data_IF_944655292411
#
_entry.id   IF_944655292411
#
_cell.length_a   1.000
_cell.length_b   1.000
_cell.length_c   1.000
_cell.angle_alpha   90.00
_cell.angle_beta   90.00
_cell.angle_gamma   90.00
#
_symmetry.space_group_name_H-M   'P 1'
#
loop_
_entity.id
_entity.type
_entity.pdbx_description
1 polymer ?
#
# COMPACT_ATOMS: atom_id res chain seq x y z
N UNK A 1 28.57 23.92 16.31
CA UNK A 1 27.46 24.56 15.34
C UNK A 1 26.31 23.13 15.38
N UNK A 2 25.00 23.32 15.69
CA UNK A 2 24.16 22.35 15.80
C UNK A 2 24.04 22.04 13.99
N UNK A 3 23.95 20.67 13.26
CA UNK A 3 23.66 20.70 11.91
C UNK A 3 22.10 21.11 11.71
N UNK A 4 22.18 21.55 10.20
CA UNK A 4 20.66 22.03 9.48
C UNK A 4 19.44 20.53 10.27
N UNK A 5 19.76 19.58 10.32
CA UNK A 5 19.14 18.52 10.05
C UNK A 5 18.36 18.35 11.52
N UNK A 6 19.61 19.13 12.87
CA UNK A 6 19.52 18.79 14.66
C UNK A 6 18.36 20.02 14.50
N UNK A 7 18.64 21.24 13.55
CA UNK A 7 17.78 22.01 13.70
C UNK A 7 16.15 22.15 13.58
N UNK A 8 15.96 21.53 12.30
CA UNK A 8 14.61 21.05 11.49
C UNK A 8 13.80 20.14 12.71
N UNK A 9 15.03 19.35 13.46
CA UNK A 9 14.47 17.78 14.25
C UNK A 9 13.84 18.72 15.45
N UNK A 10 14.21 19.62 15.89
CA UNK A 10 14.14 20.41 17.00
C UNK A 10 12.71 21.39 17.06
N UNK A 11 13.11 21.62 16.06
CA UNK A 11 11.59 22.60 15.66
C UNK A 11 10.60 22.02 15.25
N UNK A 12 10.46 20.79 14.45
CA UNK A 12 9.11 19.96 14.40
C UNK A 12 8.97 19.39 15.66
N UNK A 13 9.65 18.93 16.70
CA UNK A 13 9.45 18.34 18.13
C UNK A 13 8.76 19.39 18.71
N UNK A 14 9.13 20.46 19.21
CA UNK A 14 8.67 21.62 19.99
C UNK A 14 7.45 22.21 19.41
N UNK A 15 7.16 22.12 17.93
CA UNK A 15 5.95 22.51 17.13
C UNK A 15 4.82 21.45 17.37
N UNK A 16 5.87 20.14 17.82
CA UNK A 16 4.56 18.79 18.57
C UNK A 16 4.32 19.46 19.80
N UNK A 17 5.09 19.84 21.16
CA UNK A 17 4.78 20.18 22.13
C UNK A 17 4.17 20.94 22.68
N UNK A 18 4.60 22.06 21.59
CA UNK A 18 3.40 23.03 21.79
C UNK A 18 1.88 23.40 20.87
N UNK A 19 1.34 22.25 20.26
CA UNK A 19 0.56 22.03 19.90
C UNK A 19 -0.49 21.69 21.11
N UNK A 20 -1.80 21.99 20.75
CA UNK A 20 -3.04 22.39 21.44
C UNK A 20 -3.12 20.43 21.76
N UNK A 21 -3.04 20.21 23.29
CA UNK A 21 -3.45 18.67 23.27
C UNK A 21 -4.53 18.52 23.15
N UNK A 22 -5.39 17.06 22.03
CA UNK A 22 -6.32 16.48 22.26
C UNK A 22 -6.29 14.47 21.20
N UNK A 23 -6.96 14.21 22.12
CA UNK A 23 -6.76 12.82 21.70
C UNK A 23 -7.68 12.32 20.64
N UNK A 24 -7.40 11.82 19.00
CA UNK A 24 -8.53 11.73 18.10
C UNK A 24 -8.98 10.53 18.74
N UNK A 25 -10.47 11.27 19.08
CA UNK A 25 -11.22 9.14 19.04
C UNK A 25 -12.59 9.33 18.45
N UNK A 26 -12.94 7.91 18.07
CA UNK A 26 -14.19 8.25 17.04
C UNK A 26 -15.46 7.14 17.80
N UNK A 27 -16.41 7.87 17.58
CA UNK A 27 -18.01 6.87 17.22
C UNK A 27 -17.84 5.87 16.32
N UNK A 28 -17.93 4.53 16.19
CA UNK A 28 -18.15 3.86 14.82
C UNK A 28 -19.57 3.13 15.70
N UNK A 29 -20.15 3.24 14.53
CA UNK A 29 -21.79 2.11 14.28
C UNK A 29 -21.40 1.60 12.94
N UNK A 30 -22.37 0.41 13.20
CA UNK A 30 -22.08 -0.66 11.83
C UNK A 30 -23.57 -1.21 12.25
N UNK A 31 -24.11 -1.12 10.73
CA UNK A 31 -25.24 -1.46 10.29
C UNK A 31 -25.19 -2.71 9.17
N UNK A 32 -25.77 -3.44 9.13
CA UNK A 32 -26.07 -4.85 8.52
C UNK A 32 -27.56 -4.16 7.82
N UNK A 33 -27.01 -4.15 6.23
CA UNK A 33 -28.18 -3.99 5.56
C UNK A 33 -28.66 -5.66 4.56
N UNK A 34 -29.58 -5.53 4.40
CA UNK A 34 -30.25 -7.18 3.84
C UNK A 34 -31.49 -6.81 3.98
N UNK A 35 -31.81 -6.74 2.36
CA UNK A 35 -33.22 -6.71 1.74
C UNK A 35 -33.76 -5.00 1.77
N UNK A 36 -34.38 -4.98 2.84
CA UNK A 36 -34.91 -3.78 3.01
C UNK A 36 -34.66 -3.57 4.70
N UNK A 37 -34.54 -4.44 5.25
CA UNK A 37 -33.94 -4.59 6.79
C UNK A 37 -32.43 -4.27 7.25
N UNK A 38 -32.35 -3.54 8.50
CA UNK A 38 -31.07 -2.48 9.04
C UNK A 38 -30.89 -3.40 10.35
N UNK A 39 -30.20 -3.91 10.64
CA UNK A 39 -29.44 -4.81 11.72
C UNK A 39 -28.26 -3.60 11.85
N UNK A 40 -28.54 -3.05 13.34
CA UNK A 40 -27.53 -2.42 13.99
C UNK A 40 -26.53 -3.69 14.79
N UNK A 41 -24.76 -3.43 14.94
CA UNK A 41 -24.40 -4.06 15.91
C UNK A 41 -25.11 -3.04 17.29
N UNK A 42 -24.78 -4.27 18.56
CA UNK A 42 -25.15 -4.64 19.83
C UNK A 42 -24.00 -3.09 20.58
N UNK A 43 -22.56 -4.36 19.86
CA UNK A 43 -21.43 -4.11 20.00
C UNK A 43 -20.13 -3.87 19.02
N UNK A 44 -19.53 -2.99 19.05
CA UNK A 44 -18.15 -2.99 17.71
C UNK A 44 -17.39 -3.35 18.53
N UNK A 45 -16.37 -4.39 18.72
CA UNK A 45 -15.13 -4.92 19.24
C UNK A 45 -13.80 -4.29 18.45
N UNK A 46 -13.80 -3.78 17.13
CA UNK A 46 -12.80 -3.37 16.64
C UNK A 46 -12.90 -3.67 14.80
N UNK A 47 -12.08 -2.70 14.75
CA UNK A 47 -12.01 -2.49 12.87
C UNK A 47 -10.71 -2.74 12.59
N UNK A 48 -10.04 -3.53 11.93
CA UNK A 48 -8.89 -3.25 11.42
C UNK A 48 -8.46 -3.26 9.59
N UNK A 49 -7.92 -2.05 9.15
CA UNK A 49 -7.97 -1.79 7.69
C UNK A 49 -6.31 -2.02 7.65
N UNK A 50 -6.19 -3.23 6.47
CA UNK A 50 -4.73 -3.24 6.38
C UNK A 50 -5.13 -2.88 4.62
N UNK A 51 -3.69 -1.62 4.40
CA UNK A 51 -3.28 -1.35 3.20
C UNK A 51 -1.94 -1.55 3.12
N UNK A 52 -1.85 -3.00 2.33
CA UNK A 52 -0.72 -3.30 1.53
C UNK A 52 -0.29 -2.74 0.65
N UNK A 53 0.10 -1.80 0.40
CA UNK A 53 0.36 -0.81 -0.88
C UNK A 53 1.46 -1.87 -1.79
N UNK A 54 1.82 -3.05 -1.35
CA UNK A 54 3.15 -3.35 -1.88
C UNK A 54 2.80 -4.81 -2.64
N UNK A 55 2.06 -5.19 -1.66
CA UNK A 55 1.29 -6.96 -2.15
C UNK A 55 0.33 -6.96 -3.15
N UNK A 56 -0.95 -6.14 -2.56
CA UNK A 56 -2.51 -6.11 -2.75
C UNK A 56 -2.98 -4.52 -3.77
N UNK A 57 -3.60 -4.66 -4.21
CA UNK A 57 -4.18 -3.65 -5.18
C UNK A 57 -5.61 -2.82 -4.72
N UNK A 58 -5.97 -2.91 -3.62
CA UNK A 58 -6.51 -2.38 -2.77
C UNK A 58 -6.79 -2.64 -0.93
N UNK A 59 -7.59 -2.20 0.04
CA UNK A 59 -7.34 -2.45 1.27
C UNK A 59 -8.64 -3.79 1.10
N UNK A 60 -7.71 -4.10 2.24
CA UNK A 60 -8.18 -5.57 3.31
C UNK A 60 -8.83 -4.84 4.73
N UNK A 61 -10.40 -5.03 4.27
CA UNK A 61 -10.79 -4.86 5.92
C UNK A 61 -11.87 -5.76 7.02
N UNK A 62 -11.27 -6.05 8.26
CA UNK A 62 -11.59 -6.69 8.99
C UNK A 62 -12.88 -6.77 10.07
N UNK A 63 -13.81 -6.45 10.41
CA UNK A 63 -14.80 -6.12 11.12
C UNK A 63 -15.03 -7.28 12.55
N UNK A 64 -15.21 -6.85 13.33
CA UNK A 64 -15.47 -7.77 14.56
C UNK A 64 -16.82 -7.10 15.27
N UNK A 65 -17.88 -7.71 15.26
CA UNK A 65 -18.97 -7.05 15.66
C UNK A 65 -20.08 -7.88 16.38
N UNK A 66 -20.92 -7.60 17.07
CA UNK A 66 -21.80 -8.69 18.21
C UNK A 66 -23.44 -7.83 17.67
N UNK A 67 -23.91 -8.66 17.25
CA UNK A 67 -25.17 -8.53 16.65
C UNK A 67 -26.50 -9.58 17.24
N UNK A 68 -27.70 -9.14 17.96
CA UNK A 68 -28.72 -9.73 18.64
C UNK A 68 -28.64 -11.58 17.69
N UNK A 69 -28.84 -12.49 18.52
CA UNK A 69 -28.31 -13.65 17.87
C UNK A 69 -29.26 -14.51 17.38
N UNK A 70 -30.64 -13.83 17.78
CA UNK A 70 -32.08 -14.32 16.95
C UNK A 70 -32.22 -13.56 15.54
N UNK A 71 -31.75 -12.61 15.48
CA UNK A 71 -31.41 -11.83 14.00
C UNK A 71 -30.09 -12.22 13.34
N UNK A 72 -29.19 -12.85 13.65
CA UNK A 72 -27.92 -13.62 13.17
C UNK A 72 -28.36 -14.70 12.66
N UNK A 73 -29.53 -15.80 13.40
CA UNK A 73 -29.75 -17.07 13.53
C UNK A 73 -30.91 -17.01 11.85
N UNK A 74 -31.86 -16.04 12.33
CA UNK A 74 -33.06 -15.81 11.84
C UNK A 74 -33.09 -15.24 10.12
N UNK A 75 -31.89 -13.87 10.25
CA UNK A 75 -32.26 -13.09 8.85
C UNK A 75 -30.73 -12.22 8.65
N UNK A 76 -29.93 -12.76 9.54
CA UNK A 76 -28.21 -12.59 8.50
C UNK A 76 -27.40 -13.80 8.26
N UNK A 77 -27.76 -14.82 9.11
CA UNK A 77 -27.20 -15.88 8.17
C UNK A 77 -27.68 -16.85 7.00
N UNK A 78 -28.79 -16.64 6.76
CA UNK A 78 -29.85 -17.16 5.17
C UNK A 78 -29.07 -16.88 4.60
N UNK A 79 -29.15 -15.05 4.75
CA UNK A 79 -29.15 -14.29 3.58
C UNK A 79 -27.01 -13.80 3.54
N UNK A 80 -26.27 -14.43 4.34
CA UNK A 80 -24.81 -14.51 4.38
C UNK A 80 -24.09 -14.08 3.11
N UNK A 81 -24.33 -14.41 1.68
CA UNK A 81 -24.24 -13.55 0.49
C UNK A 81 -24.42 -12.52 -0.08
N UNK A 82 -25.24 -12.04 0.56
CA UNK A 82 -26.10 -11.17 0.24
C UNK A 82 -26.10 -9.74 1.20
N UNK A 83 -24.87 -9.69 2.30
CA UNK A 83 -25.01 -8.48 3.03
C UNK A 83 -24.11 -7.42 3.05
N UNK A 84 -24.96 -6.31 2.80
CA UNK A 84 -24.32 -4.99 3.07
C UNK A 84 -24.06 -4.53 4.44
N UNK A 85 -22.79 -3.66 4.96
CA UNK A 85 -22.47 -2.98 5.63
C UNK A 85 -22.47 -2.03 5.60
N UNK A 86 -22.77 -0.68 6.22
CA UNK A 86 -22.69 0.46 6.65
C UNK A 86 -21.66 0.73 7.95
N UNK A 87 -20.46 1.05 7.58
CA UNK A 87 -19.83 1.37 8.94
C UNK A 87 -19.91 3.00 9.00
N UNK A 88 -20.39 3.54 10.04
CA UNK A 88 -20.60 4.91 10.22
C UNK A 88 -19.23 5.46 11.20
N UNK A 89 -18.39 6.35 10.79
CA UNK A 89 -17.70 6.95 11.83
C UNK A 89 -17.79 8.46 12.20
N UNK A 90 -17.89 8.67 13.41
CA UNK A 90 -17.91 10.08 14.27
C UNK A 90 -16.82 10.48 14.55
N UNK A 91 -15.93 11.15 14.31
CA UNK A 91 -15.34 12.10 15.29
C UNK A 91 -15.99 12.80 16.18
N UNK A 92 -15.31 12.08 17.46
CA UNK A 92 -16.25 12.65 18.50
C UNK A 92 -15.01 13.82 19.77
N UNK A 93 -14.13 14.46 18.56
CA UNK A 93 -13.47 15.72 19.26
C UNK A 93 -13.65 17.12 17.79
N UNK A 94 -14.50 17.68 18.54
CA UNK A 94 -14.76 19.17 17.52
C UNK A 94 -12.62 19.83 17.05
N UNK A 95 -12.35 19.05 16.48
CA UNK A 95 -11.55 20.10 16.10
C UNK A 95 -11.70 20.98 14.33
N UNK A 96 -11.76 22.06 14.96
CA UNK A 96 -11.79 23.35 13.78
C UNK A 96 -10.61 23.60 13.13
N UNK A 97 -9.31 23.04 13.22
CA UNK A 97 -8.18 23.39 13.07
C UNK A 97 -7.21 22.09 12.07
N UNK A 98 -7.95 20.88 11.57
CA UNK A 98 -7.60 19.58 10.89
C UNK A 98 -8.74 20.22 9.60
N UNK A 99 -7.84 21.05 9.02
CA UNK A 99 -8.71 21.04 7.34
C UNK A 99 -8.75 20.21 6.21
N UNK A 100 -9.14 18.70 6.93
CA UNK A 100 -9.05 18.21 6.19
C UNK A 100 -10.57 17.64 5.86
N UNK A 101 -11.32 18.38 5.21
CA UNK A 101 -12.73 18.06 4.72
C UNK A 101 -13.94 17.92 5.87
N UNK A 102 -14.04 18.69 6.51
CA UNK A 102 -15.45 18.92 6.86
C UNK A 102 -15.20 17.75 8.08
N UNK A 103 -14.37 18.88 9.34
CA UNK A 103 -14.11 18.06 10.79
C UNK A 103 -15.42 18.06 11.29
N UNK A 104 -15.53 16.67 12.01
CA UNK A 104 -16.68 16.77 12.68
C UNK A 104 -18.10 15.72 12.30
N UNK A 105 -18.05 15.87 10.62
CA UNK A 105 -19.19 15.11 9.89
C UNK A 105 -19.07 13.86 10.18
N UNK A 106 -20.13 13.09 10.14
CA UNK A 106 -19.76 11.32 10.10
C UNK A 106 -19.65 11.38 8.48
N UNK A 107 -18.67 9.84 8.97
CA UNK A 107 -18.23 9.45 7.38
C UNK A 107 -18.61 8.15 7.59
N UNK A 108 -19.81 7.70 6.32
CA UNK A 108 -20.22 6.88 5.92
C UNK A 108 -19.89 6.23 4.49
N UNK A 109 -19.34 4.45 5.27
CA UNK A 109 -18.68 4.09 4.31
C UNK A 109 -19.44 2.94 3.75
N UNK A 110 -19.88 2.20 2.99
CA UNK A 110 -20.50 1.03 2.93
C UNK A 110 -19.57 -0.12 1.73
N UNK A 111 -19.99 -1.12 2.77
CA UNK A 111 -19.36 -1.85 1.86
C UNK A 111 -20.47 -3.42 1.80
N UNK A 112 -19.98 -4.42 0.83
CA UNK A 112 -20.41 -5.68 0.55
C UNK A 112 -19.33 -6.52 2.11
N UNK A 113 -20.20 -7.14 2.70
CA UNK A 113 -19.48 -8.20 3.40
C UNK A 113 -19.76 -9.45 3.26
N UNK A 114 -18.62 -10.15 3.82
CA UNK A 114 -18.26 -11.94 3.77
C UNK A 114 -18.37 -12.02 5.37
N UNK A 115 -18.92 -12.93 5.62
CA UNK A 115 -18.50 -13.93 7.14
C UNK A 115 -17.44 -14.40 7.00
N UNK A 116 -16.17 -14.35 8.10
CA UNK A 116 -14.94 -14.53 8.27
C UNK A 116 -15.51 -16.22 8.03
N UNK A 117 -14.15 -16.99 7.87
CA UNK A 117 -14.25 -18.96 8.29
C UNK A 117 -14.88 -19.31 9.23
N UNK A 118 -14.11 -18.56 10.80
CA UNK A 118 -14.52 -18.61 11.56
C UNK A 118 -15.69 -18.15 12.18
N UNK A 119 -16.24 -17.09 11.74
CA UNK A 119 -17.79 -16.61 12.28
C UNK A 119 -18.89 -17.94 11.23
N UNK A 120 -18.91 -18.25 10.17
CA UNK A 120 -19.33 -19.24 9.21
C UNK A 120 -19.33 -20.54 10.41
N UNK A 121 -18.05 -20.94 10.76
CA UNK A 121 -17.60 -22.50 11.56
C UNK A 121 -18.63 -22.18 12.96
N UNK A 122 -18.79 -20.93 13.64
CA UNK A 122 -19.61 -20.36 14.88
C UNK A 122 -20.89 -20.77 14.72
N UNK A 123 -21.63 -19.67 13.69
CA UNK A 123 -23.00 -19.96 13.18
C UNK A 123 -23.49 -21.24 13.17
N UNK A 124 -22.65 -21.96 12.19
CA UNK A 124 -23.30 -23.44 11.98
C UNK A 124 -23.08 -24.06 13.17
N UNK A 125 -22.66 -24.29 13.70
CA UNK A 125 -22.49 -24.67 15.38
C UNK A 125 -24.02 -23.88 16.28
N UNK A 126 -23.32 -23.13 16.41
CA UNK A 126 -25.08 -22.40 17.22
C UNK A 126 -25.92 -22.52 16.68
N UNK A 127 -26.30 -22.42 15.58
CA UNK A 127 -27.72 -22.15 14.79
C UNK A 127 -28.56 -23.56 15.31
N UNK A 128 -28.00 -24.49 15.52
CA UNK A 128 -28.73 -25.86 15.20
C UNK A 128 -29.58 -25.87 17.25
N UNK A 129 -28.34 -24.85 17.85
CA UNK A 129 -29.00 -24.87 19.53
C UNK A 129 -30.19 -23.71 19.45
N UNK A 130 -29.62 -23.01 18.94
CA UNK A 130 -30.69 -21.95 19.38
C UNK A 130 -32.07 -22.01 18.72
N UNK A 131 -32.68 -23.20 17.69
CA UNK A 131 -33.83 -23.44 17.69
C UNK A 131 -34.43 -24.26 18.66
N UNK A 132 -33.46 -25.01 19.36
CA UNK A 132 -34.18 -25.76 20.72
C UNK A 132 -34.10 -24.78 21.96
N UNK A 133 -33.76 -23.71 21.90
CA UNK A 133 -33.39 -22.98 23.60
C UNK A 133 -33.66 -21.65 23.27
N UNK A 134 -35.07 -21.00 22.24
CA UNK A 134 -35.38 -19.71 21.75
C UNK A 134 -36.69 -19.31 23.23
N UNK A 135 -36.84 -20.19 23.94
CA UNK A 135 -37.58 -19.71 25.00
C UNK A 135 -37.12 -19.14 26.81
N UNK A 136 -35.63 -19.09 26.67
CA UNK A 136 -35.02 -18.77 27.94
C UNK A 136 -34.06 -17.42 27.26
N UNK A 137 -33.41 -16.98 26.31
CA UNK A 137 -33.03 -16.56 25.74
C UNK A 137 -33.23 -14.87 25.98
N UNK A 138 -32.58 -13.42 26.52
CA UNK A 138 -32.90 -12.38 26.58
C UNK A 138 -32.83 -11.46 25.12
N UNK A 139 -33.64 -10.24 24.89
CA UNK A 139 -33.28 -9.51 23.80
C UNK A 139 -32.00 -8.67 23.49
N UNK A 140 -31.42 -9.00 24.91
CA UNK A 140 -29.56 -8.65 24.80
C UNK A 140 -28.54 -9.95 24.52
N UNK A 141 -29.00 -10.76 24.12
CA UNK A 141 -27.83 -11.53 24.09
C UNK A 141 -27.43 -11.42 22.69
N UNK A 142 -26.42 -11.70 22.55
CA UNK A 142 -25.04 -11.08 21.22
C UNK A 142 -24.36 -12.26 20.83
N UNK A 143 -24.22 -12.53 19.59
CA UNK A 143 -23.12 -13.27 19.14
C UNK A 143 -22.02 -11.84 18.45
N UNK A 144 -20.61 -12.53 18.77
CA UNK A 144 -19.61 -12.10 17.90
C UNK A 144 -19.18 -12.86 16.59
N UNK A 145 -18.91 -11.46 15.52
CA UNK A 145 -18.88 -12.57 14.47
C UNK A 145 -17.75 -11.33 13.73
N UNK A 146 -17.09 -12.02 13.33
CA UNK A 146 -15.92 -11.51 12.00
C UNK A 146 -16.43 -11.56 11.04
N UNK A 147 -16.10 -10.27 10.41
CA UNK A 147 -16.99 -9.98 8.83
C UNK A 147 -15.90 -9.05 7.85
N UNK A 148 -15.44 -9.59 7.21
CA UNK A 148 -14.03 -9.06 5.84
C UNK A 148 -15.31 -8.34 4.97
N UNK A 149 -14.65 -7.04 4.86
CA UNK A 149 -15.61 -6.03 4.09
C UNK A 149 -15.09 -5.68 2.77
N UNK A 150 -15.63 -5.60 2.03
CA UNK A 150 -15.13 -5.23 0.35
C UNK A 150 -16.04 -3.86 0.02
N UNK A 151 -14.84 -3.18 -0.28
CA UNK A 151 -15.43 -2.18 -1.18
C UNK A 151 -16.05 -2.34 -2.84
N UNK A 152 -17.34 -1.78 -2.64
CA UNK A 152 -18.41 -2.24 -3.80
C UNK A 152 -18.00 -2.14 -4.67
N UNK A 153 -16.76 -1.13 -5.04
CA UNK A 153 -16.30 -0.77 -6.65
C UNK A 153 -14.83 -1.93 -6.81
N UNK A 154 -14.30 -2.42 -5.85
CA UNK A 154 -13.67 -3.66 -5.61
C UNK A 154 -14.22 -4.75 -5.80
N UNK A 155 -15.06 -5.47 -5.16
CA UNK A 155 -16.15 -6.61 -5.55
C UNK A 155 -16.75 -6.32 -7.28
N UNK A 156 -17.07 -5.21 -7.88
CA UNK A 156 -17.36 -5.25 -9.53
C UNK A 156 -16.27 -5.80 -10.07
N UNK A 157 -15.37 -4.91 -9.85
CA UNK A 157 -13.80 -5.38 -10.59
C UNK A 157 -13.24 -6.28 -10.89
N UNK A 158 -12.71 -7.00 -9.04
CA UNK A 158 -11.94 -8.16 -9.30
C UNK A 158 -12.05 -9.18 -10.26
N UNK A 159 -13.25 -9.31 -10.72
CA UNK A 159 -13.70 -10.64 -11.34
C UNK A 159 -13.58 -9.78 -13.22
N UNK A 160 -13.41 -8.66 -13.12
CA UNK A 160 -13.65 -7.94 -14.45
C UNK A 160 -12.06 -9.04 -15.41
N UNK A 161 -12.39 -9.14 -16.62
CA UNK A 161 -11.15 -9.86 -17.30
C UNK A 161 -11.27 -9.08 -18.53
N UNK A 162 -9.93 -8.61 -19.23
CA UNK A 162 -9.25 -7.56 -20.44
C UNK A 162 -8.37 -8.62 -20.99
N UNK A 163 -8.76 -8.35 -22.49
CA UNK A 163 -7.75 -8.70 -23.56
C UNK A 163 -7.28 -7.90 -24.56
N UNK A 164 -6.15 -7.50 -24.66
CA UNK A 164 -6.09 -6.68 -26.20
C UNK A 164 -4.39 -6.99 -26.33
N UNK A 165 -4.59 -6.25 -27.68
CA UNK A 165 -3.09 -5.75 -28.78
C UNK A 165 -3.24 -4.60 -28.64
N UNK A 166 -1.77 -3.69 -28.19
CA UNK A 166 -1.58 -2.29 -28.25
C UNK A 166 -0.72 -2.38 -28.83
N UNK A 167 -0.57 -1.10 -29.99
CA UNK A 167 0.64 -1.07 -31.21
C UNK A 167 0.97 0.14 -31.04
N UNK A 168 2.29 0.64 -31.11
CA UNK A 168 3.01 2.10 -31.13
C UNK A 168 2.63 2.71 -29.82
N UNK A 169 2.39 2.47 -28.53
CA UNK A 169 2.19 3.39 -27.50
C UNK A 169 2.98 3.10 -26.54
N UNK A 170 2.95 3.95 -25.45
CA UNK A 170 4.00 4.41 -24.07
C UNK A 170 2.23 3.90 -23.24
N UNK A 171 3.42 2.57 -22.29
CA UNK A 171 2.85 1.45 -21.94
C UNK A 171 2.13 2.47 -20.29
N UNK A 172 2.31 3.21 -20.01
CA UNK A 172 1.83 4.06 -18.98
C UNK A 172 0.42 4.41 -19.66
N UNK A 173 0.11 5.54 -20.87
CA UNK A 173 -0.58 5.96 -21.59
C UNK A 173 -1.99 4.77 -21.73
N UNK A 174 -1.38 3.55 -21.78
CA UNK A 174 -2.05 2.25 -21.92
C UNK A 174 -2.48 1.60 -20.70
N UNK A 175 -2.44 2.42 -19.77
CA UNK A 175 -2.38 1.44 -18.54
C UNK A 175 -3.60 2.46 -17.96
N UNK A 176 -3.61 3.85 -17.83
CA UNK A 176 -4.91 4.84 -17.77
C UNK A 176 -5.86 4.69 -18.60
N UNK A 177 -5.36 4.63 -19.71
CA UNK A 177 -6.89 4.14 -20.57
C UNK A 177 -7.57 3.18 -19.95
N UNK A 178 -7.16 1.67 -20.39
CA UNK A 178 -7.90 0.49 -20.04
C UNK A 178 -8.27 0.45 -18.24
N UNK A 179 -7.48 1.28 -16.86
CA UNK A 179 -8.09 1.11 -15.87
C UNK A 179 -8.98 2.27 -15.73
N UNK A 180 -8.83 3.29 -16.51
CA UNK A 180 -10.05 4.44 -16.72
C UNK A 180 -11.77 3.67 -17.19
N UNK A 181 -11.15 3.23 -18.50
CA UNK A 181 -12.42 2.66 -19.40
C UNK A 181 -12.98 1.63 -18.70
N UNK A 182 -12.41 0.39 -18.29
CA UNK A 182 -13.09 -0.90 -17.95
C UNK A 182 -13.33 -0.60 -16.52
N UNK A 183 -12.98 0.08 -15.61
CA UNK A 183 -13.56 0.00 -14.66
C UNK A 183 -15.12 0.96 -14.33
N UNK A 184 -14.86 2.16 -15.43
CA UNK A 184 -15.83 2.75 -15.17
C UNK A 184 -17.04 2.20 -15.79
N UNK A 185 -16.63 1.18 -17.13
CA UNK A 185 -17.72 0.72 -17.54
C UNK A 185 -18.60 -0.54 -17.12
N UNK A 186 -17.85 -0.87 -15.92
CA UNK A 186 -18.08 -2.31 -15.30
C UNK A 186 -19.33 -1.52 -13.87
N UNK A 187 -19.13 -0.71 -13.47
CA UNK A 187 -19.93 0.01 -12.33
C UNK A 187 -20.81 1.21 -12.54
N UNK A 188 -21.45 1.80 -11.53
CA UNK A 188 -22.31 2.86 -11.86
C UNK A 188 -21.67 3.54 -11.61
N UNK A 189 -22.24 4.86 -12.52
CA UNK A 189 -21.75 6.06 -11.93
C UNK A 189 -21.24 6.68 -10.17
N UNK A 190 -22.13 6.42 -9.70
CA UNK A 190 -21.73 6.50 -8.15
C UNK A 190 -20.88 5.73 -7.72
N UNK A 191 -20.05 4.77 -8.21
CA UNK A 191 -19.02 4.16 -8.14
C UNK A 191 -17.82 4.56 -8.86
N UNK A 192 -18.12 5.41 -10.08
CA UNK A 192 -17.41 5.67 -11.15
C UNK A 192 -16.13 6.08 -10.36
N UNK A 193 -14.28 5.57 -10.61
CA UNK A 193 -13.29 6.08 -10.41
C UNK A 193 -13.00 8.02 -11.03
N UNK A 194 -12.45 8.41 -9.93
CA UNK A 194 -12.14 9.95 -10.13
C UNK A 194 -11.14 9.99 -11.09
N UNK A 195 -10.26 8.96 -11.23
CA UNK A 195 -9.36 8.51 -12.54
C UNK A 195 -7.54 7.91 -11.86
N UNK A 196 -6.99 8.29 -12.26
CA UNK A 196 -5.76 7.22 -12.44
C UNK A 196 -4.16 8.52 -12.12
N UNK A 197 -4.28 8.62 -10.83
CA UNK A 197 -2.86 9.39 -10.51
C UNK A 197 -1.35 8.61 -10.71
N UNK A 198 -0.50 9.16 -11.26
CA UNK A 198 0.73 8.42 -11.74
C UNK A 198 1.87 9.57 -10.78
N UNK A 199 2.81 8.76 -10.51
CA UNK A 199 4.11 9.60 -9.91
C UNK A 199 4.82 9.87 -11.14
N UNK A 200 5.39 10.62 -10.73
CA UNK A 200 6.24 11.21 -11.89
C UNK A 200 7.55 10.33 -12.22
N UNK A 201 8.35 10.62 -12.89
CA UNK A 201 9.14 9.85 -13.83
C UNK A 201 9.33 8.09 -14.28
N UNK A 202 8.58 8.42 -15.00
CA UNK A 202 7.79 6.81 -15.48
C UNK A 202 8.30 7.06 -16.91
N UNK A 203 8.63 6.07 -17.48
CA UNK A 203 9.50 5.94 -19.14
C UNK A 203 8.43 5.95 -20.04
N UNK A 204 8.75 7.50 -20.40
CA UNK A 204 7.57 7.76 -21.97
C UNK A 204 8.02 7.21 -23.41
N UNK A 205 8.60 6.07 -23.32
CA UNK A 205 9.31 5.21 -24.54
C UNK A 205 7.84 4.54 -25.25
N UNK A 206 7.76 4.65 -26.60
CA UNK A 206 6.83 4.10 -27.31
C UNK A 206 7.40 2.71 -27.44
N UNK A 207 6.57 1.26 -27.13
CA UNK A 207 6.53 0.16 -27.49
C UNK A 207 5.99 -0.42 -28.26
N UNK A 208 7.05 -1.31 -29.12
CA UNK A 208 6.33 -1.60 -30.60
C UNK A 208 4.89 -2.46 -30.35
N UNK A 209 4.93 -3.55 -29.70
CA UNK A 209 3.72 -4.06 -29.10
C UNK A 209 3.90 -4.36 -27.69
N UNK A 210 2.39 -4.34 -27.33
CA UNK A 210 2.21 -4.88 -25.74
C UNK A 210 1.00 -5.41 -26.25
N UNK A 211 1.22 -6.97 -25.82
CA UNK A 211 0.06 -7.85 -25.96
C UNK A 211 -0.39 -8.50 -24.55
N UNK A 212 -1.62 -8.12 -24.00
CA UNK A 212 -2.29 -8.61 -22.91
C UNK A 212 -3.03 -10.07 -23.17
N UNK A 213 -2.88 -11.60 -22.70
CA UNK A 213 -3.82 -12.42 -22.82
C UNK A 213 -5.21 -12.23 -22.45
N UNK A 214 -5.66 -13.01 -23.20
CA UNK A 214 -6.93 -13.07 -23.06
C UNK A 214 -7.68 -13.75 -21.67
N UNK A 215 -8.56 -13.02 -20.99
CA UNK A 215 -8.89 -13.41 -19.73
C UNK A 215 -8.15 -12.71 -18.61
N UNK A 216 -7.00 -12.23 -18.85
CA UNK A 216 -6.23 -11.09 -18.01
C UNK A 216 -7.30 -10.44 -16.84
N UNK A 217 -6.69 -10.74 -15.60
CA UNK A 217 -8.09 -9.65 -14.95
C UNK A 217 -7.62 -8.05 -14.69
N UNK A 218 -8.56 -7.34 -14.96
CA UNK A 218 -8.10 -5.70 -15.00
C UNK A 218 -7.21 -5.28 -13.92
N UNK A 219 -7.31 -6.25 -12.72
CA UNK A 219 -6.66 -5.86 -11.44
C UNK A 219 -5.26 -6.34 -11.61
N UNK A 220 -4.71 -7.28 -12.55
CA UNK A 220 -3.50 -7.51 -12.88
C UNK A 220 -2.96 -7.32 -14.37
N UNK A 221 -3.66 -6.21 -15.08
CA UNK A 221 -3.36 -6.08 -16.18
C UNK A 221 -2.33 -4.91 -16.06
N UNK A 222 -1.78 -3.59 -15.05
CA UNK A 222 -1.15 -2.79 -14.80
C UNK A 222 0.45 -3.58 -14.82
N UNK A 223 0.54 -4.40 -13.81
CA UNK A 223 1.44 -5.48 -13.77
C UNK A 223 1.88 -6.26 -15.15
N UNK A 224 0.97 -6.69 -16.00
CA UNK A 224 1.39 -7.56 -16.87
C UNK A 224 2.13 -6.51 -17.80
N UNK A 225 1.69 -4.99 -18.05
CA UNK A 225 1.71 -4.48 -19.32
C UNK A 225 3.41 -3.85 -18.93
N UNK A 226 3.78 -3.76 -17.36
CA UNK A 226 4.74 -3.40 -16.62
C UNK A 226 6.05 -4.24 -17.54
N UNK A 227 5.45 -5.37 -17.09
CA UNK A 227 6.60 -6.85 -16.93
C UNK A 227 6.98 -6.93 -19.00
N UNK A 228 5.80 -6.74 -19.68
CA UNK A 228 6.22 -6.19 -21.12
C UNK A 228 6.18 -5.27 -21.82
N UNK A 229 6.16 -4.08 -21.54
CA UNK A 229 7.08 -3.31 -21.89
C UNK A 229 8.64 -3.13 -21.24
N UNK A 230 9.00 -4.06 -20.57
CA UNK A 230 10.72 -4.25 -19.91
C UNK A 230 10.49 -3.20 -18.49
N UNK A 231 9.26 -2.91 -18.13
CA UNK A 231 9.00 -1.89 -16.99
C UNK A 231 9.45 -0.34 -17.45
N UNK A 232 8.34 0.02 -16.36
CA UNK A 232 8.28 1.60 -16.50
C UNK A 232 8.20 2.77 -16.11
N UNK A 233 8.78 2.22 -14.59
CA UNK A 233 10.00 2.88 -13.47
C UNK A 233 10.99 2.51 -13.03
N UNK A 234 11.89 2.92 -13.68
CA UNK A 234 12.97 1.96 -13.17
C UNK A 234 13.20 2.34 -11.66
N UNK A 235 12.54 2.52 -10.21
CA UNK A 235 12.76 2.28 -9.22
C UNK A 235 11.46 1.50 -8.64
N UNK A 236 11.16 0.48 -9.53
CA UNK A 236 9.64 -0.12 -9.09
C UNK A 236 8.78 -0.03 -9.90
N UNK A 237 7.30 -0.70 -9.68
CA UNK A 237 6.20 -0.22 -10.35
C UNK A 237 5.11 -0.67 -9.38
N UNK A 238 4.55 0.03 -8.27
CA UNK A 238 3.28 -0.66 -8.09
C UNK A 238 1.96 0.30 -8.42
N UNK A 239 1.13 -0.21 -7.99
CA UNK A 239 -0.48 0.55 -8.70
C UNK A 239 -1.34 -0.16 -7.07
N UNK A 240 -1.89 0.58 -6.41
CA UNK A 240 -3.12 0.57 -5.98
C UNK A 240 -4.59 1.37 -6.31
N UNK A 241 -5.81 0.54 -5.61
CA UNK A 241 -6.90 2.07 -5.75
C UNK A 241 -7.57 1.77 -3.89
N UNK A 242 -7.60 3.36 -4.11
CA UNK A 242 -8.25 3.58 -2.43
C UNK A 242 -9.07 5.17 -2.90
N UNK A 243 -9.99 4.96 -2.46
CA UNK A 243 -11.01 6.06 -2.23
C UNK A 243 -11.19 6.13 -3.58
N UNK A 244 -11.64 5.44 -4.74
CA UNK A 244 -12.05 5.46 -6.05
C UNK A 244 -10.73 6.04 -6.87
N UNK A 245 -10.03 6.14 -6.40
CA UNK A 245 -8.87 6.54 -7.29
C UNK A 245 -7.62 5.46 -7.51
N UNK A 246 -7.07 5.26 -8.49
CA UNK A 246 -6.23 4.07 -8.59
C UNK A 246 -4.33 5.01 -8.48
N UNK A 247 -3.87 4.93 -7.97
CA UNK A 247 -2.26 5.27 -7.74
C UNK A 247 -1.59 4.40 -8.51
N UNK A 248 -0.84 4.88 -9.27
CA UNK A 248 0.84 4.64 -10.09
C UNK A 248 2.04 5.28 -9.58
N UNK A 249 2.89 4.52 -8.86
CA UNK A 249 3.84 4.84 -8.11
C UNK A 249 4.82 3.76 -8.17
N UNK A 250 6.39 4.51 -8.07
CA UNK A 250 7.90 3.39 -8.05
C UNK A 250 8.32 3.84 -6.52
N UNK A 251 7.81 1.90 -6.15
CA UNK A 251 7.67 1.81 -4.36
C UNK A 251 9.54 1.94 -3.60
N UNK A 252 10.62 2.14 -4.65
CA UNK A 252 11.93 2.29 -3.88
C UNK A 252 12.40 3.84 -4.58
N UNK A 253 11.54 4.54 -4.73
CA UNK A 253 12.16 5.85 -5.43
C UNK A 253 12.40 6.90 -4.01
N UNK A 254 13.87 6.78 -3.78
CA UNK A 254 14.55 7.54 -2.29
C UNK A 254 14.15 9.38 -3.10
N UNK A 255 14.54 9.51 -4.45
CA UNK A 255 14.51 10.87 -4.47
C UNK A 255 12.70 11.60 -4.90
N UNK A 256 12.05 10.88 -4.56
CA UNK A 256 10.79 10.82 -4.53
C UNK A 256 10.41 12.16 -3.98
N UNK A 257 10.30 12.48 -2.57
CA UNK A 257 10.06 13.71 -1.45
C UNK A 257 10.86 14.79 -2.41
N UNK A 258 11.86 14.95 -2.79
CA UNK A 258 12.29 16.35 -3.23
C UNK A 258 11.49 16.51 -4.23
N UNK A 259 10.54 15.64 -5.78
CA UNK A 259 9.95 16.14 -6.49
C UNK A 259 8.35 16.23 -6.15
N UNK A 260 8.24 15.98 -5.11
CA UNK A 260 6.27 15.28 -4.71
C UNK A 260 6.07 16.67 -4.26
N UNK A 261 4.63 17.31 -4.04
CA UNK A 261 4.50 18.47 -3.51
C UNK A 261 3.47 17.87 -1.85
N UNK A 262 3.29 16.57 -1.99
CA UNK A 262 2.81 16.22 -0.91
C UNK A 262 3.74 15.16 -0.51
N UNK A 263 3.76 15.43 0.84
CA UNK A 263 5.05 14.94 1.54
C UNK A 263 4.90 14.10 3.03
N UNK A 264 5.19 13.46 3.71
CA UNK A 264 5.07 13.09 4.66
C UNK A 264 6.87 13.15 5.25
N UNK A 265 6.55 13.75 6.51
CA UNK A 265 7.81 13.45 7.22
C UNK A 265 7.80 12.86 8.73
N UNK A 266 8.60 11.88 8.86
CA UNK A 266 7.92 11.37 10.21
C UNK A 266 9.47 11.37 11.34
N UNK A 267 8.93 11.91 12.56
CA UNK A 267 10.01 12.15 13.30
C UNK A 267 9.67 10.78 14.48
N UNK A 268 11.08 9.89 14.59
CA UNK A 268 11.41 9.16 14.75
C UNK A 268 11.61 9.22 16.27
N UNK A 269 10.86 9.02 17.76
CA UNK A 269 11.11 9.08 18.88
C UNK A 269 11.22 8.02 19.45
N UNK A 270 11.26 8.19 20.93
CA UNK A 270 11.53 6.48 21.49
C UNK A 270 10.02 6.29 22.22
N UNK A 271 9.52 5.00 22.96
CA UNK A 271 8.14 5.04 23.13
C UNK A 271 8.15 5.94 24.72
N UNK A 272 9.20 5.97 25.25
CA UNK A 272 8.63 7.07 26.41
C UNK A 272 8.38 8.59 25.63
N UNK A 273 9.10 9.73 25.06
CA UNK A 273 8.45 10.40 24.63
C UNK A 273 7.40 10.73 23.63
N UNK A 274 7.14 9.24 23.03
CA UNK A 274 5.50 9.59 22.05
C UNK A 274 4.48 9.03 23.19
N UNK A 275 4.59 8.50 24.67
CA UNK A 275 3.64 8.52 25.48
C UNK A 275 3.16 9.45 25.91
N UNK A 276 4.04 11.13 25.63
CA UNK A 276 3.86 11.90 26.67
C UNK A 276 2.89 12.90 26.02
N UNK A 277 3.23 12.78 24.23
CA UNK A 277 2.36 13.35 23.15
C UNK A 277 1.13 12.85 23.18
N UNK A 278 -0.06 13.77 23.25
CA UNK A 278 -1.44 13.44 22.70
C UNK A 278 -1.54 13.63 21.17
N UNK A 279 -0.62 14.35 20.53
CA UNK A 279 -0.79 14.87 19.31
C UNK A 279 0.08 14.08 18.38
N UNK A 280 0.22 13.42 18.02
CA UNK A 280 0.80 12.63 16.52
C UNK A 280 1.15 12.96 15.27
N UNK A 281 0.07 14.00 14.65
CA UNK A 281 0.05 14.10 13.63
C UNK A 281 -0.01 15.70 13.50
N UNK A 282 0.66 16.36 12.38
CA UNK A 282 -0.01 17.47 12.15
C UNK A 282 0.12 17.89 10.78
N UNK A 283 -0.56 18.87 10.22
CA UNK A 283 -0.50 18.80 8.68
C UNK A 283 -0.35 20.55 8.48
N UNK A 284 0.68 20.74 8.07
CA UNK A 284 1.09 22.33 6.83
C UNK A 284 0.97 22.26 5.76
N UNK A 285 0.48 22.94 4.94
CA UNK A 285 0.49 22.75 3.59
C UNK A 285 -0.16 21.60 3.04
N UNK A 286 0.59 20.76 2.35
CA UNK A 286 0.75 19.99 1.56
C UNK A 286 1.67 18.86 2.11
N UNK A 287 2.01 19.53 3.36
CA UNK A 287 3.28 18.79 4.36
C UNK A 287 2.15 17.88 5.69
N UNK A 288 2.00 16.56 5.58
CA UNK A 288 2.11 15.94 6.68
C UNK A 288 3.53 15.36 7.58
N UNK A 289 3.29 15.40 9.37
CA UNK A 289 4.20 15.30 10.09
C UNK A 289 3.87 14.35 11.11
N UNK A 290 4.48 13.68 11.67
CA UNK A 290 3.64 12.26 12.15
C UNK A 290 4.63 12.00 13.10
N UNK A 291 4.82 11.83 14.42
CA UNK A 291 5.86 11.19 15.59
C UNK A 291 5.16 9.75 15.75
N UNK A 292 6.39 8.86 15.64
CA UNK A 292 6.31 7.40 15.83
C UNK A 292 7.37 7.29 16.26
N UNK A 293 7.33 5.73 16.67
CA UNK A 293 8.39 5.19 17.12
C UNK A 293 8.39 4.01 15.66
N UNK A 294 9.58 3.53 15.48
CA UNK A 294 9.96 2.07 14.66
C UNK A 294 10.93 1.70 15.01
N UNK A 295 11.48 0.37 14.37
CA UNK A 295 12.27 -0.22 13.92
C UNK A 295 12.49 -0.63 12.67
N UNK A 296 14.07 -0.26 12.35
CA UNK A 296 14.73 -0.92 11.33
C UNK A 296 14.30 -2.81 10.42
N UNK A 297 13.89 -3.39 9.89
CA UNK A 297 14.03 -4.65 9.67
C UNK A 297 14.52 -4.36 8.03
N UNK A 298 15.51 -5.42 7.84
CA UNK A 298 15.93 -6.28 6.76
C UNK A 298 15.37 -7.11 6.39
N UNK A 299 14.75 -7.15 4.90
CA UNK A 299 13.48 -8.05 4.42
C UNK A 299 14.19 -8.69 3.53
N UNK A 300 15.73 -8.35 2.83
CA UNK A 300 16.50 -9.30 2.00
C UNK A 300 17.73 -9.66 2.75
N UNK A 301 17.74 -11.09 2.93
CA UNK A 301 19.10 -11.47 3.52
C UNK A 301 19.63 -11.13 2.21
N UNK A 302 20.64 -9.89 2.02
CA UNK A 302 21.76 -9.50 0.81
C UNK A 302 22.84 -10.48 0.81
N UNK A 303 23.25 -11.25 1.68
CA UNK A 303 24.25 -12.08 1.69
C UNK A 303 24.48 -12.79 0.87
N UNK A 304 23.33 -13.50 1.29
CA UNK A 304 22.38 -14.53 0.05
C UNK A 304 22.43 -14.50 -1.32
N UNK A 305 21.89 -13.23 -1.86
CA UNK A 305 21.87 -12.70 -2.75
C UNK A 305 23.48 -12.42 -3.63
N UNK A 306 23.91 -11.71 -2.82
CA UNK A 306 25.03 -11.63 -3.14
C UNK A 306 26.15 -12.73 -3.60
N UNK A 307 26.71 -13.59 -2.76
CA UNK A 307 26.99 -14.99 -2.58
C UNK A 307 26.29 -15.78 -4.50
N UNK A 308 24.93 -16.15 -4.27
CA UNK A 308 24.34 -16.56 -5.39
C UNK A 308 24.90 -15.96 -6.66
N UNK A 309 24.46 -14.76 -6.82
CA UNK A 309 23.63 -14.04 -7.62
C UNK A 309 25.22 -12.82 -8.54
N UNK A 310 25.84 -12.56 -7.38
CA UNK A 310 26.33 -10.98 -7.88
C UNK A 310 25.69 -9.84 -7.38
N UNK A 311 26.15 -8.21 -7.81
CA UNK A 311 25.33 -7.19 -7.02
C UNK A 311 25.39 -6.62 -9.05
N UNK A 312 23.95 -6.20 -9.53
CA UNK A 312 23.66 -5.51 -10.89
C UNK A 312 23.77 -6.53 -11.95
N UNK A 313 23.75 -5.53 -13.26
CA UNK A 313 23.11 -6.54 -14.58
C UNK A 313 24.40 -5.76 -15.57
N UNK A 314 24.35 -7.01 -16.29
CA UNK A 314 24.66 -6.88 -17.39
C UNK A 314 24.30 -7.20 -18.52
N UNK A 315 24.45 -5.74 -19.76
CA UNK A 315 23.62 -6.50 -20.85
C UNK A 315 25.06 -6.68 -21.85
N UNK A 316 24.12 -7.91 -22.70
CA UNK A 316 25.20 -8.00 -24.09
C UNK A 316 24.36 -7.79 -24.70
N UNK A 317 24.98 -7.43 -25.83
CA UNK A 317 23.91 -7.06 -27.42
C UNK A 317 24.08 -9.22 -28.03
N UNK A 318 23.21 -9.59 -28.12
CA UNK A 318 23.19 -10.91 -28.80
C UNK A 318 23.46 -11.08 -30.31
N UNK A 319 23.44 -10.01 -30.78
CA UNK A 319 23.72 -9.94 -32.21
C UNK A 319 25.24 -10.07 -32.70
N UNK A 320 26.00 -9.54 -31.53
CA UNK A 320 27.48 -9.51 -31.37
C UNK A 320 27.74 -10.93 -31.13
N UNK A 321 27.02 -11.44 -30.34
CA UNK A 321 27.15 -12.87 -29.81
C UNK A 321 26.94 -14.03 -30.81
N UNK A 322 26.55 -13.85 -31.83
CA UNK A 322 25.97 -14.45 -32.97
C UNK A 322 27.22 -14.62 -33.84
N UNK A 323 27.64 -13.33 -34.31
CA UNK A 323 28.52 -13.30 -35.19
C UNK A 323 30.31 -13.42 -35.12
N UNK A 324 30.04 -13.80 -33.91
CA UNK A 324 31.67 -14.90 -33.41
C UNK A 324 31.46 -16.13 -33.37
N UNK A 325 30.94 -16.79 -34.09
CA UNK A 325 30.60 -18.46 -34.06
C UNK A 325 30.76 -18.48 -35.37
N UNK A 326 31.52 -18.89 -36.09
CA UNK A 326 31.58 -19.79 -37.15
C UNK A 326 31.81 -21.20 -37.61
N UNK A 327 31.46 -21.49 -38.26
CA UNK A 327 31.45 -23.42 -38.38
C UNK A 327 32.78 -23.16 -39.50
N UNK A 328 33.74 -23.79 -39.36
CA UNK A 328 35.09 -23.40 -40.71
C UNK A 328 35.33 -25.25 -40.55
N UNK A 329 34.86 -25.85 -41.24
CA UNK A 329 34.63 -27.08 -41.52
C UNK A 329 33.57 -28.04 -40.93
N UNK A 330 34.86 -28.59 -39.86
CA UNK A 330 33.49 -29.92 -38.42
C UNK A 330 34.41 -28.75 -37.43
N UNK A 331 34.64 -27.80 -37.15
CA UNK A 331 34.71 -27.50 -36.03
C UNK A 331 34.52 -25.75 -35.73
N UNK A 332 34.14 -25.71 -34.89
CA UNK A 332 32.81 -24.59 -34.30
C UNK A 332 34.29 -23.45 -34.02
N UNK A 333 34.85 -22.39 -34.49
CA UNK A 333 35.49 -21.30 -34.14
C UNK A 333 34.93 -20.01 -33.69
N UNK A 334 35.25 -19.83 -32.62
CA UNK A 334 34.94 -19.28 -31.55
C UNK A 334 35.81 -17.70 -31.58
N UNK A 335 35.32 -16.64 -32.32
CA UNK A 335 36.73 -15.28 -32.57
C UNK A 335 36.28 -15.13 -31.55
N UNK A 336 36.82 -14.35 -30.67
CA UNK A 336 36.91 -13.37 -28.89
C UNK A 336 36.80 -11.54 -29.66
N UNK A 337 35.35 -11.02 -29.17
CA UNK A 337 35.13 -10.23 -29.59
C UNK A 337 35.66 -8.77 -28.43
N UNK A 338 36.74 -8.29 -29.27
CA UNK A 338 37.49 -6.75 -28.61
C UNK A 338 36.03 -5.81 -28.33
N UNK A 339 34.95 -6.02 -29.16
CA UNK A 339 33.87 -4.71 -28.91
C UNK A 339 32.67 -5.52 -28.23
N UNK A 340 32.38 -5.89 -27.60
CA UNK A 340 31.36 -6.72 -26.50
C UNK A 340 31.18 -4.97 -25.76
N UNK A 341 30.04 -4.31 -26.66
CA UNK A 341 29.27 -3.44 -25.39
C UNK A 341 28.67 -4.11 -24.20
N UNK A 342 28.86 -4.20 -23.24
CA UNK A 342 28.74 -4.28 -21.89
C UNK A 342 28.55 -3.27 -21.50
N UNK A 343 27.42 -2.86 -21.17
CA UNK A 343 26.74 -1.96 -20.24
C UNK A 343 26.61 -3.00 -19.21
N UNK A 344 27.65 -2.58 -17.95
CA UNK A 344 27.53 -3.14 -16.74
C UNK A 344 27.52 -1.93 -15.54
N UNK A 345 26.02 -2.36 -14.99
CA UNK A 345 25.31 -1.48 -14.24
C UNK A 345 25.98 -1.82 -12.61
N UNK A 346 26.78 -1.70 -12.38
CA UNK A 346 27.82 -2.68 -11.05
C UNK A 346 28.23 -1.50 -10.35
N UNK A 347 27.59 -1.44 -9.09
CA UNK A 347 28.40 -0.65 -7.90
C UNK A 347 29.56 -1.50 -7.66
N UNK A 348 29.65 -2.83 -7.55
CA UNK A 348 30.50 -4.05 -7.05
C UNK A 348 31.51 -4.81 -8.54
N UNK A 349 32.87 -4.66 -7.76
CA UNK A 349 33.44 -5.10 -8.84
C UNK A 349 34.04 -6.97 -9.19
N UNK A 350 32.98 -7.31 -8.72
CA UNK A 350 32.84 -8.50 -8.50
C UNK A 350 31.86 -9.48 -9.63
N UNK A 351 32.52 -10.33 -10.15
CA UNK A 351 32.22 -11.06 -11.29
C UNK A 351 30.84 -11.59 -11.95
N UNK A 352 29.68 -11.82 -10.90
CA UNK A 352 28.70 -12.49 -10.60
C UNK A 352 27.46 -12.03 -11.36
N UNK A 353 27.74 -10.58 -11.66
CA UNK A 353 25.96 -10.29 -12.14
C UNK A 353 25.38 -10.93 -13.11
N UNK A 354 24.04 -11.12 -13.40
CA UNK A 354 23.55 -11.92 -14.31
C UNK A 354 23.37 -10.68 -15.68
N UNK A 355 23.69 -11.99 -16.58
CA UNK A 355 23.49 -11.29 -17.96
C UNK A 355 22.27 -10.89 -18.83
N UNK A 356 21.90 -9.85 -19.12
CA UNK A 356 20.53 -9.83 -20.18
C UNK A 356 21.66 -9.38 -21.48
N UNK A 357 20.79 -9.98 -22.50
CA UNK A 357 20.66 -10.11 -24.06
C UNK A 357 20.41 -8.52 -24.37
N UNK A 358 21.53 -7.39 -24.83
CA UNK A 358 21.16 -6.16 -25.43
C UNK A 358 20.42 -5.81 -26.30
N UNK A 359 20.06 -6.99 -26.87
CA UNK A 359 18.95 -7.17 -28.35
C UNK A 359 17.34 -6.93 -26.86
N UNK A 360 17.32 -7.70 -26.29
CA UNK A 360 15.92 -7.45 -25.36
C UNK A 360 16.13 -6.41 -24.86
N UNK A 361 17.28 -5.85 -23.54
CA UNK A 361 17.14 -4.61 -23.39
C UNK A 361 17.12 -3.42 -24.21
N UNK A 362 17.44 -3.17 -25.56
CA UNK A 362 16.47 -2.34 -26.66
C UNK A 362 15.23 -2.64 -26.78
N UNK A 363 14.76 -3.40 -27.21
CA UNK A 363 13.59 -3.70 -27.62
C UNK A 363 12.90 -3.36 -26.53
N UNK A 364 12.69 -4.31 -25.13
CA UNK A 364 11.40 -4.10 -24.00
C UNK A 364 11.94 -3.16 -22.52
N UNK A 365 12.91 -2.23 -23.24
CA UNK A 365 13.05 -1.65 -21.86
C UNK A 365 13.75 -2.10 -20.68
N UNK A 366 13.88 -3.45 -20.81
CA UNK A 366 14.42 -4.60 -19.69
C UNK A 366 15.23 -3.45 -19.14
N UNK A 367 16.26 -2.88 -18.65
CA UNK A 367 16.79 -1.75 -18.20
C UNK A 367 15.81 -1.58 -17.01
N UNK A 368 14.39 -0.89 -16.99
CA UNK A 368 13.86 -0.35 -15.51
C UNK A 368 13.93 -1.68 -15.25
N UNK A 369 12.90 -3.18 -15.16
CA UNK A 369 12.87 -4.03 -14.67
C UNK A 369 14.43 -4.77 -13.88
N UNK A 370 15.30 -4.82 -14.44
CA UNK A 370 16.48 -5.02 -13.17
C UNK A 370 16.72 -3.55 -12.49
N UNK A 371 16.90 -2.80 -12.96
CA UNK A 371 17.63 -1.46 -12.06
C UNK A 371 16.30 -1.56 -10.66
N UNK A 372 14.71 -1.54 -11.14
CA UNK A 372 14.15 -2.10 -10.00
C UNK A 372 14.49 -2.81 -9.63
N UNK A 373 14.84 -4.22 -9.37
CA UNK A 373 15.49 -5.28 -8.51
C UNK A 373 16.57 -4.99 -8.07
N UNK A 374 17.17 -3.91 -8.15
CA UNK A 374 18.50 -3.61 -7.62
C UNK A 374 18.38 -2.37 -6.38
N UNK A 375 17.47 -1.63 -6.91
CA UNK A 375 16.82 -0.52 -5.67
C UNK A 375 16.04 -1.12 -4.71
N UNK A 376 15.74 -2.07 -5.17
CA UNK A 376 14.47 -2.94 -4.05
C UNK A 376 15.47 -3.73 -2.82
N UNK A 377 17.15 -3.86 -3.64
CA UNK A 377 17.68 -4.79 -2.38
C UNK A 377 19.00 -3.58 -1.57
N UNK A 378 19.10 -2.62 -2.37
CA UNK A 378 19.60 -1.84 -1.90
C UNK A 378 18.81 -0.83 -0.81
N UNK A 379 17.57 -1.18 -0.47
CA UNK A 379 16.85 -0.63 0.65
C UNK A 379 16.44 -0.93 1.44
N UNK A 380 15.97 -0.71 2.96
CA UNK A 380 15.41 -1.19 4.06
C UNK A 380 14.22 -1.25 4.52
N UNK A 381 13.33 -2.13 4.89
CA UNK A 381 11.72 -1.97 5.08
C UNK A 381 11.89 -0.96 6.52
N UNK A 382 11.07 -0.20 7.19
CA UNK A 382 10.87 -0.03 8.13
C UNK A 382 9.93 0.39 9.10
N UNK A 383 9.66 -0.37 9.75
CA UNK A 383 8.06 -0.29 10.20
C UNK A 383 8.12 0.73 11.42
N UNK A 384 6.84 1.55 11.39
CA UNK A 384 6.88 2.72 12.43
C UNK A 384 5.35 2.49 13.49
N UNK A 385 5.60 2.99 14.71
CA UNK A 385 4.10 2.66 15.03
C UNK A 385 3.66 4.13 15.47
N UNK A 386 2.47 4.51 14.63
CA UNK A 386 1.83 5.60 14.85
C UNK A 386 0.45 5.57 15.66
N UNK A 387 0.53 6.10 16.74
CA UNK A 387 -0.70 6.57 17.92
C UNK A 387 -1.26 7.36 17.68
N UNK A 388 -3.02 7.09 18.10
CA UNK A 388 -4.13 8.43 17.49
C UNK A 388 -3.59 8.97 16.27
N UNK A 389 -3.73 7.70 15.42
CA UNK A 389 -3.17 8.37 13.67
C UNK A 389 -4.65 8.20 12.91
N UNK A 390 -4.71 8.98 12.01
CA UNK A 390 -5.30 9.19 10.63
C UNK A 390 -4.78 8.93 9.79
N UNK A 391 -5.56 7.91 9.22
CA UNK A 391 -4.72 6.90 7.92
C UNK A 391 -4.95 7.67 6.91
N UNK A 392 -6.08 8.69 7.16
CA UNK A 392 -7.05 9.15 5.79
C UNK A 392 -5.89 10.22 5.17
N UNK A 393 -4.71 10.66 5.67
CA UNK A 393 -3.10 11.62 5.57
C UNK A 393 -2.41 10.91 4.55
N UNK A 394 -2.39 9.42 4.68
CA UNK A 394 -1.52 8.86 4.11
C UNK A 394 -2.18 8.30 2.81
N UNK A 395 -1.11 7.99 1.60
CA UNK A 395 -1.88 7.63 -0.02
C UNK A 395 -0.63 6.62 -0.40
N UNK A 396 -1.14 5.50 -1.13
CA UNK A 396 -0.02 4.69 -1.42
C UNK A 396 1.34 5.73 -2.57
N UNK A 397 2.41 4.92 -2.22
CA UNK A 397 3.40 5.38 -2.73
C UNK A 397 3.97 6.74 -2.15
N UNK A 398 2.80 7.45 -1.13
CA UNK A 398 3.68 9.11 -0.36
C UNK A 398 5.10 8.95 -0.06
N UNK A 399 5.88 10.10 -0.66
CA UNK A 399 6.82 10.03 -0.20
C UNK A 399 7.40 10.39 1.27
N UNK A 400 8.28 10.01 1.44
CA UNK A 400 8.46 10.07 3.23
C UNK A 400 10.17 10.39 3.45
N UNK A 401 10.57 11.60 4.37
CA UNK A 401 11.53 11.53 4.94
C UNK A 401 11.16 10.91 6.67
N UNK A 402 12.23 10.27 6.84
CA UNK A 402 12.04 9.62 8.18
C UNK A 402 13.17 10.35 8.69
N UNK A 403 12.92 10.54 9.53
CA UNK A 403 13.99 11.59 10.66
C UNK A 403 14.15 10.75 11.92
N UNK A 404 15.82 10.71 12.05
CA UNK A 404 15.90 9.55 13.80
C UNK A 404 17.09 10.69 14.56
N UNK A 405 17.43 10.38 15.59
CA UNK A 405 18.55 10.60 16.42
C UNK A 405 19.82 9.27 16.22
N UNK A 406 20.47 9.68 16.05
CA UNK A 406 21.82 9.01 15.69
C UNK A 406 22.72 9.60 16.95
N UNK A 407 22.72 8.67 18.30
CA UNK A 407 23.06 9.64 19.67
C UNK A 407 22.64 10.83 19.57
N UNK A 408 23.38 11.65 18.97
CA UNK A 408 22.58 13.11 19.63
C UNK A 408 23.01 14.25 18.11
N UNK A 409 22.79 13.13 17.16
CA UNK A 409 22.92 14.14 15.99
C UNK A 409 21.38 13.50 14.93
N UNK A 410 21.31 14.67 14.55
CA UNK A 410 19.68 14.01 13.56
C UNK A 410 20.32 13.32 12.00
N UNK A 411 19.85 12.58 11.76
CA UNK A 411 19.63 11.84 10.58
C UNK A 411 18.54 11.57 9.99
N UNK A 412 18.14 12.06 8.50
CA UNK A 412 17.20 11.80 7.66
C UNK A 412 17.43 10.93 6.54
N UNK A 413 16.66 9.82 6.00
CA UNK A 413 16.51 8.82 4.91
C UNK A 413 15.32 9.30 4.14
N UNK A 414 15.47 8.73 2.94
CA UNK A 414 14.03 9.20 1.97
C UNK A 414 13.82 7.72 1.79
N UNK A 415 12.32 7.81 1.03
CA UNK A 415 11.69 6.46 0.78
C UNK A 415 10.37 7.17 0.62
N UNK A 416 9.55 6.01 0.35
CA UNK A 416 7.93 5.75 0.17
C UNK A 416 7.42 4.81 1.35
N UNK A 417 6.30 5.33 1.11
CA UNK A 417 5.19 4.36 2.40
C UNK A 417 4.97 3.44 1.45
N UNK A 418 5.12 2.10 1.77
CA UNK A 418 4.94 0.89 0.72
C UNK A 418 3.82 0.44 1.92
N UNK A 419 2.72 0.49 3.19
CA UNK A 419 1.84 0.16 3.51
C UNK A 419 1.33 0.66 4.54
N UNK A 420 0.21 0.48 5.37
CA UNK A 420 -0.55 1.25 6.93
C UNK A 420 -1.48 0.47 7.27
N UNK A 421 -1.69 -0.24 7.85
CA UNK A 421 -2.14 -0.97 9.10
C UNK A 421 -2.56 -0.29 9.92
N UNK A 422 -3.89 0.06 10.05
CA UNK A 422 -4.45 0.48 10.77
C UNK A 422 -5.83 -0.16 11.93
N UNK A 423 -5.67 -0.25 13.11
CA UNK A 423 -6.29 -0.73 13.94
C UNK A 423 -7.41 0.30 15.13
N UNK A 424 -8.55 -0.01 15.09
CA UNK A 424 -9.67 0.88 15.89
C UNK A 424 -9.72 -0.15 16.91
N UNK A 425 -9.22 0.30 18.18
CA UNK A 425 -9.33 -0.31 19.31
C UNK A 425 -10.43 0.44 20.37
N UNK A 426 -11.40 0.09 21.13
CA UNK A 426 -12.00 0.40 21.92
C UNK A 426 -11.28 1.01 22.98
N UNK A 427 -11.06 2.39 23.71
CA UNK A 427 -10.72 3.12 24.58
C UNK A 427 -11.14 3.09 25.93
N UNK A 428 -12.77 2.15 26.16
CA UNK A 428 -13.16 2.09 27.13
C UNK A 428 -13.40 0.24 28.07
N UNK A 429 -13.47 0.36 29.14
CA UNK A 429 -13.87 -0.75 29.49
C UNK A 429 -15.16 -1.66 29.35
N UNK A 430 -15.89 -0.32 29.18
CA UNK A 430 -17.53 -0.77 28.69
C UNK A 430 -17.89 -1.34 27.70
N UNK A 431 -17.51 -2.20 26.94
CA UNK A 431 -17.81 -2.75 25.64
C UNK A 431 -18.97 -1.92 24.89
N UNK A 432 -20.37 -1.42 25.72
CA UNK A 432 -21.28 -0.66 24.95
C UNK A 432 -21.36 0.80 24.72
N UNK A 433 -19.69 0.92 25.15
CA UNK A 433 -18.70 2.54 24.87
C UNK A 433 -18.72 2.81 23.60
N UNK A 434 -19.11 3.27 22.75
CA UNK A 434 -18.62 3.26 21.00
C UNK A 434 -16.84 3.71 21.39
N UNK A 435 -16.68 4.47 21.86
CA UNK A 435 -15.14 4.89 21.86
C UNK A 435 -13.97 4.10 21.96
N UNK A 436 -13.66 4.38 20.53
CA UNK A 436 -12.31 4.31 19.49
C UNK A 436 -10.93 4.80 19.25
N UNK A 437 -10.17 4.48 19.65
CA UNK A 437 -8.64 5.35 19.28
C UNK A 437 -8.35 4.72 17.94
N UNK A 438 -7.42 5.06 16.92
CA UNK A 438 -7.11 4.52 15.68
C UNK A 438 -5.39 4.78 16.27
N UNK A 439 -4.83 2.95 15.85
CA UNK A 439 -3.88 3.20 15.97
C UNK A 439 -3.20 2.51 14.32
N UNK A 440 -2.38 3.21 14.22
CA UNK A 440 -1.34 2.60 12.61
C UNK A 440 0.23 2.21 12.78
N UNK A 441 0.36 1.24 11.93
CA UNK A 441 2.06 0.52 11.99
C UNK A 441 1.87 1.25 10.06
N UNK A 442 2.95 2.02 10.16
CA UNK A 442 3.19 2.37 8.72
C UNK A 442 4.68 1.23 8.33
N UNK A 443 4.51 0.73 7.01
CA UNK A 443 5.59 0.39 6.34
C UNK A 443 6.21 1.05 5.52
N UNK A 444 7.47 1.38 5.67
CA UNK A 444 7.77 2.32 5.01
C UNK A 444 9.20 1.43 3.97
N UNK A 445 9.68 1.89 2.47
CA UNK A 445 10.84 1.73 1.78
C UNK A 445 11.26 2.73 2.00
N UNK A 446 12.86 2.49 2.57
CA UNK A 446 13.65 3.43 2.91
C UNK A 446 14.87 3.42 1.68
N UNK A 447 15.07 3.86 0.78
CA UNK A 447 15.83 3.85 0.26
C UNK A 447 17.85 3.95 0.49
N UNK A 448 18.48 2.84 -0.14
CA UNK A 448 19.94 3.13 0.37
C UNK A 448 20.79 4.21 0.18
N UNK A 449 21.71 4.53 1.07
CA UNK A 449 22.02 5.37 0.83
C UNK A 449 22.92 6.02 -0.44
N UNK A 450 22.95 6.75 -1.41
CA UNK A 450 23.83 7.22 -2.76
C UNK A 450 24.79 7.57 -1.34
N UNK A 451 25.93 7.25 -1.62
CA UNK A 451 27.35 7.64 -1.32
C UNK A 451 27.69 9.20 -1.47
N UNK A 452 26.53 9.97 -1.92
CA UNK A 452 26.39 11.66 -2.45
C UNK A 452 25.59 12.35 -1.21
N UNK A 453 24.87 11.87 -0.30
CA UNK A 453 23.76 12.37 0.29
C UNK A 453 24.68 13.11 1.76
N UNK A 454 26.16 12.98 1.92
CA UNK A 454 26.84 13.17 2.88
C UNK A 454 27.30 14.77 2.70
N UNK A 455 26.83 15.64 1.68
CA UNK A 455 26.67 17.03 1.39
C UNK A 455 25.52 18.04 1.12
N UNK A 456 24.73 18.16 1.60
CA UNK A 456 23.84 18.87 1.78
C UNK A 456 23.72 19.97 3.32
#
# INVERSE_FOLDING_TARGET
>A
MSSPLDTIFKREFAAFASAPQYVMNFDLKVTIHIRNQDFNAIIVSGLSVNKDYFNNYADEIILTAGFNIIDLAHAIYPYKNELEVTVTKTPLTNHREYHINKAGQPTQMRYIAKLTDEANKLLESNIQDIDLQTSGRKADDYLMIGLQLLDPLVDKIRLKTVGAGFYQNVAMDVIKAVLTKYTNDTVEKDLAINGVTVAPGYSTKVVEHIVVPHLTRLVDFPAIVNKKSGGIYPFGFKYYLANKQWWIYAPYDGKAYERSEQKLTIVNVTKDKLAEMEITSRVTGTQVFVLATGETRNLTNSESIIQNKGVGVRFIDASTVMNYATIEGNKLKVQGSKNTNQVAVVEDKERTSPVVPESEARLTTAYNLEYSKIAQRMGNVVQVAWESSDDRLIYPGMPVRFMYLDGRVARAVYGTVIGCHTQYMQTNTNPRARKFKSNSILTLFIAGETKNDTQL
#
